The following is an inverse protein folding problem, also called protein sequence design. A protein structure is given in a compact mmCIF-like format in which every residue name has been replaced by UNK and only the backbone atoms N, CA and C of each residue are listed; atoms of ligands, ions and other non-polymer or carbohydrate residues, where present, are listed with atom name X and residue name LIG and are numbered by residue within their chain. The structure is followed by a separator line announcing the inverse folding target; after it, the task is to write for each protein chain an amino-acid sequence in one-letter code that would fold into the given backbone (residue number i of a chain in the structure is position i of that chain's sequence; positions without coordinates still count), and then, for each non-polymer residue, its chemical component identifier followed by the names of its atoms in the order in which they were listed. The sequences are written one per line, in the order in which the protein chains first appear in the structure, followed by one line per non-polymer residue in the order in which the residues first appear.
data_IF_842009703883
#
_entry.id   IF_842009703883
#
_cell.length_a   1.000
_cell.length_b   1.000
_cell.length_c   1.000
_cell.angle_alpha   90.00
_cell.angle_beta   90.00
_cell.angle_gamma   90.00
#
_symmetry.space_group_name_H-M   'P 1'
#
loop_
_entity.id
_entity.type
_entity.pdbx_description
1 polymer ?
#
# COMPACT_ATOMS: atom_id res chain seq x y z
N UNK A 1 -3.13 -5.11 -13.20
CA UNK A 1 -2.68 -4.31 -12.19
C UNK A 1 -3.60 -4.64 -10.73
N UNK A 2 -5.17 -5.32 -11.25
CA UNK A 2 -5.72 -5.30 -10.14
C UNK A 2 -5.39 -6.01 -9.42
N UNK A 3 -4.89 -7.80 -10.07
CA UNK A 3 -4.53 -8.54 -9.44
C UNK A 3 -3.26 -8.18 -8.58
N UNK A 4 -2.18 -7.02 -8.97
CA UNK A 4 -1.37 -6.72 -7.70
C UNK A 4 -1.98 -6.32 -6.36
N UNK A 5 -2.56 -5.35 -7.04
CA UNK A 5 -3.11 -4.37 -5.96
C UNK A 5 -4.50 -5.67 -4.91
N UNK A 6 -4.73 -5.93 -5.04
CA UNK A 6 -6.04 -6.95 -4.42
C UNK A 6 -4.99 -7.80 -3.13
N UNK A 7 -4.21 -9.00 -4.12
CA UNK A 7 -2.96 -9.44 -3.37
C UNK A 7 -1.99 -8.99 -2.34
N UNK A 8 -1.57 -6.99 -2.57
CA UNK A 8 -0.78 -6.57 -1.83
C UNK A 8 -1.59 -6.83 -0.50
N UNK A 9 -2.72 -6.84 -0.56
CA UNK A 9 -3.06 -6.59 1.05
C UNK A 9 -2.64 -7.71 2.09
N UNK A 10 -2.60 -9.12 1.77
CA UNK A 10 -2.45 -10.33 2.12
C UNK A 10 -0.84 -10.90 2.09
N UNK A 11 0.11 -10.70 0.94
CA UNK A 11 0.78 -11.19 0.50
C UNK A 11 1.65 -9.97 0.11
N UNK A 12 2.90 -9.37 0.26
CA UNK A 12 4.06 -8.07 0.20
C UNK A 12 5.22 -8.89 -0.40
N UNK A 13 5.30 -9.81 -1.18
CA UNK A 13 6.62 -10.94 -1.80
C UNK A 13 6.58 -11.09 -3.16
N UNK A 14 7.32 -10.51 -3.32
CA UNK A 14 7.66 -10.58 -4.92
C UNK A 14 7.10 -12.14 -5.45
N UNK A 15 7.69 -13.17 -4.95
CA UNK A 15 7.46 -14.22 -5.53
C UNK A 15 6.37 -14.88 -4.96
N UNK A 16 4.98 -14.18 -4.75
CA UNK A 16 3.97 -14.48 -4.43
C UNK A 16 2.89 -13.83 -5.88
N UNK A 17 3.40 -13.20 -6.23
CA UNK A 17 2.83 -12.16 -7.83
C UNK A 17 3.24 -12.84 -8.69
N UNK A 18 4.71 -12.85 -8.54
CA UNK A 18 5.00 -13.46 -9.83
C UNK A 18 4.62 -14.93 -10.05
N UNK A 19 4.35 -15.82 -9.15
CA UNK A 19 3.71 -17.08 -9.27
C UNK A 19 2.42 -16.98 -9.74
N UNK A 20 1.38 -15.90 -9.22
CA UNK A 20 0.03 -15.72 -9.58
C UNK A 20 0.01 -15.50 -11.35
N UNK A 21 1.24 -14.60 -11.66
CA UNK A 21 1.29 -14.37 -13.09
C UNK A 21 2.13 -15.23 -14.41
N UNK A 22 2.14 -16.28 -13.35
CA UNK A 22 2.92 -17.54 -14.23
C UNK A 22 4.04 -17.09 -14.90
N UNK A 23 4.80 -16.31 -13.93
CA UNK A 23 6.20 -15.01 -14.15
C UNK A 23 7.47 -15.87 -13.16
N UNK A 24 8.98 -16.08 -13.41
CA UNK A 24 9.50 -15.84 -12.78
C UNK A 24 9.90 -14.78 -11.74
N UNK A 25 10.13 -14.81 -10.33
CA UNK A 25 10.38 -13.48 -9.57
C UNK A 25 11.28 -12.43 -10.51
N UNK A 26 12.47 -13.27 -10.95
CA UNK A 26 13.77 -12.79 -12.02
C UNK A 26 13.05 -11.64 -12.60
N UNK A 27 12.06 -12.79 -13.56
CA UNK A 27 11.60 -11.57 -14.79
C UNK A 27 10.61 -10.37 -14.33
N UNK A 28 9.74 -10.61 -13.45
CA UNK A 28 8.97 -9.67 -13.15
C UNK A 28 9.90 -8.77 -12.33
N UNK A 29 10.65 -8.79 -11.61
CA UNK A 29 11.69 -8.04 -11.08
C UNK A 29 12.49 -6.98 -11.72
N UNK A 30 12.96 -8.02 -12.94
CA UNK A 30 13.61 -7.01 -13.87
C UNK A 30 12.51 -6.24 -14.86
N UNK A 31 11.50 -6.43 -15.07
CA UNK A 31 10.73 -5.66 -15.65
C UNK A 31 10.27 -4.83 -14.88
N UNK A 32 9.95 -5.00 -13.59
CA UNK A 32 9.19 -3.78 -13.16
C UNK A 32 10.53 -2.62 -12.89
N UNK A 33 11.52 -2.87 -12.54
CA UNK A 33 12.52 -2.20 -12.32
C UNK A 33 13.01 -1.24 -14.05
N UNK A 34 12.48 -2.10 -15.11
CA UNK A 34 13.41 -1.51 -15.92
C UNK A 34 12.18 -0.26 -16.86
N UNK A 35 10.98 -0.77 -16.22
CA UNK A 35 9.81 -0.20 -16.57
C UNK A 35 9.57 1.58 -15.46
N UNK A 36 9.96 0.65 -14.61
CA UNK A 36 9.67 2.04 -13.11
C UNK A 36 10.52 2.38 -12.76
N UNK A 37 11.37 2.14 -12.86
CA UNK A 37 13.04 2.38 -11.92
C UNK A 37 13.39 1.70 -10.56
N UNK A 38 11.92 1.46 -10.07
CA UNK A 38 12.00 0.50 -8.86
C UNK A 38 12.38 -0.51 -8.59
N UNK A 39 12.83 -1.29 -7.73
CA UNK A 39 12.49 -2.51 -7.23
C UNK A 39 10.98 -2.94 -7.70
N UNK A 40 10.98 -4.32 -7.28
CA UNK A 40 9.51 -4.95 -7.31
C UNK A 40 8.93 -5.05 -6.11
N UNK A 41 9.97 -5.08 -4.85
CA UNK A 41 8.98 -4.57 -3.75
C UNK A 41 9.02 -3.02 -3.08
N UNK A 42 9.20 -2.23 -3.50
CA UNK A 42 9.57 -1.10 -3.87
C UNK A 42 8.25 -0.60 -4.49
N UNK A 43 8.27 -1.00 -5.86
CA UNK A 43 6.54 -0.69 -6.12
C UNK A 43 5.60 -1.40 -5.53
N UNK A 44 5.61 -2.87 -5.32
CA UNK A 44 4.51 -3.21 -4.41
C UNK A 44 4.09 -2.61 -3.22
N UNK A 45 4.78 -2.03 -2.90
CA UNK A 45 4.56 -1.13 -0.91
C UNK A 45 4.22 0.24 -1.73
N UNK A 46 4.39 0.66 -2.65
CA UNK A 46 3.82 1.79 -3.22
C UNK A 46 2.32 1.48 -3.74
N UNK A 47 2.43 0.93 -4.29
CA UNK A 47 0.92 0.07 -4.62
C UNK A 47 -0.32 0.12 -3.30
N UNK A 48 0.58 -0.66 -2.44
CA UNK A 48 -0.04 -0.62 -0.55
C UNK A 48 -0.32 0.49 -0.38
N UNK A 49 0.59 1.70 -0.49
CA UNK A 49 0.18 3.13 -0.02
C UNK A 49 -0.92 3.69 -0.46
N UNK A 50 -0.60 3.77 -1.92
CA UNK A 50 -2.14 4.17 -2.90
C UNK A 50 -3.08 3.44 -2.21
N UNK A 51 -3.37 2.06 -1.76
CA UNK A 51 -4.63 1.72 -1.47
C UNK A 51 -4.58 2.31 -0.10
N UNK A 52 -4.03 2.47 1.22
CA UNK A 52 -3.99 3.09 2.30
C UNK A 52 -4.71 4.36 1.82
N UNK A 53 -3.84 5.07 1.36
CA UNK A 53 -4.43 6.54 0.95
C UNK A 53 -5.87 6.64 0.68
N UNK A 54 -6.31 5.64 -0.34
CA UNK A 54 -7.61 5.45 -0.78
C UNK A 54 -8.51 5.25 0.32
N UNK A 55 -8.62 4.44 1.21
CA UNK A 55 -9.06 4.24 2.27
C UNK A 55 -9.43 5.01 3.40
N UNK A 56 -8.14 5.46 3.53
CA UNK A 56 -7.81 7.26 5.02
C UNK A 56 -8.83 8.27 4.12
N UNK A 57 -9.12 7.90 2.97
CA UNK A 57 -9.85 9.92 2.57
C UNK A 57 -11.46 8.98 1.95
N UNK A 58 -11.29 7.60 1.65
CA UNK A 58 -12.98 7.73 1.05
C UNK A 58 -13.76 6.19 2.55
N UNK A 59 -13.35 6.24 2.80
CA UNK A 59 -13.48 5.14 4.14
C UNK A 59 -13.79 6.03 5.65
N UNK A 60 -15.02 5.52 5.70
CA UNK A 60 -15.48 6.36 7.67
C UNK A 60 -14.43 5.25 8.15
N UNK A 61 -14.29 3.99 8.30
CA UNK A 61 -13.66 3.30 9.38
C UNK A 61 -12.55 3.98 9.78
N UNK A 62 -12.38 3.42 11.51
CA UNK A 62 -11.56 3.58 11.63
C UNK A 62 -10.07 3.75 11.59
N UNK A 63 -8.69 4.25 11.90
CA UNK A 63 -7.58 3.46 11.62
C UNK A 63 -7.34 2.27 11.75
N UNK A 64 -7.68 1.77 13.21
CA UNK A 64 -7.32 0.03 13.35
C UNK A 64 -8.20 -0.57 12.81
N UNK A 65 -9.22 -0.41 12.40
CA UNK A 65 -10.27 -0.95 11.29
C UNK A 65 -9.34 -1.21 9.65
N UNK A 66 -8.73 0.04 9.27
CA UNK A 66 -8.40 -0.16 8.30
C UNK A 66 -7.28 -1.16 8.34
N UNK A 67 -6.54 -1.07 8.91
CA UNK A 67 -5.11 -1.78 9.33
C UNK A 67 -5.42 -2.92 9.10
N UNK A 68 -6.64 -3.57 9.75
CA UNK A 68 -6.99 -5.10 10.55
C UNK A 68 -7.39 -5.39 8.81
N UNK A 69 -8.90 -4.76 8.61
CA UNK A 69 -9.35 -4.87 6.87
C UNK A 69 -7.94 -4.86 5.92
N UNK A 70 -6.78 -4.45 5.66
CA UNK A 70 -5.74 -4.55 4.77
C UNK A 70 -4.74 -5.25 5.15
N UNK A 71 -4.95 -6.39 6.66
CA UNK A 71 -4.27 -7.62 6.94
C UNK A 71 -2.53 -7.16 7.19
N UNK A 72 -2.97 -5.83 8.08
CA UNK A 72 -1.52 -5.58 8.71
C UNK A 72 -1.65 -6.26 10.43
N UNK A 73 -0.34 -6.23 10.64
CA UNK A 73 -0.33 -7.48 11.88
C UNK A 73 -1.01 -6.96 12.82
N UNK A 74 -0.29 -5.57 13.14
CA UNK A 74 -1.11 -4.62 14.12
C UNK A 74 -0.97 -3.33 13.84
N UNK A 75 -1.79 -2.13 14.52
CA UNK A 75 -1.78 -0.73 13.91
C UNK A 75 -0.26 -0.12 14.12
N UNK A 76 0.29 -0.53 15.11
CA UNK A 76 1.41 0.19 15.47
C UNK A 76 2.60 -0.37 13.87
N UNK A 77 2.76 -1.32 13.37
CA UNK A 77 2.96 -1.97 11.99
C UNK A 77 2.28 -0.68 11.06
N UNK A 78 0.91 -0.67 10.87
CA UNK A 78 0.86 -0.05 9.94
C UNK A 78 1.03 1.47 10.10
N UNK A 79 0.68 2.20 10.81
CA UNK A 79 1.09 3.28 11.15
C UNK A 79 2.87 3.84 10.78
N UNK A 80 3.70 2.97 11.48
CA UNK A 80 5.13 3.07 10.87
C UNK A 80 5.04 2.78 9.05
N UNK A 81 4.94 1.98 9.07
CA UNK A 81 5.10 1.70 7.50
C UNK A 81 4.44 2.80 6.51
N UNK A 82 3.48 3.29 6.95
CA UNK A 82 2.91 4.71 6.27
C UNK A 82 3.62 5.73 6.36
N UNK A 83 3.87 6.11 7.70
CA UNK A 83 4.40 7.02 7.80
C UNK A 83 6.24 7.35 7.07
N UNK A 84 6.35 5.44 7.46
CA UNK A 84 8.13 5.64 6.78
C UNK A 84 7.96 5.99 5.22
N UNK A 85 6.78 5.74 4.22
CA UNK A 85 6.78 6.10 3.22
C UNK A 85 6.21 7.14 2.62
N UNK A 86 5.35 7.56 3.69
CA UNK A 86 4.52 9.14 3.29
C UNK A 86 5.41 10.00 4.02
N UNK A 87 5.70 9.73 4.86
CA UNK A 87 6.36 11.21 6.04
C UNK A 87 5.52 11.64 6.92
N UNK A 88 4.17 11.08 6.70
CA UNK A 88 3.02 11.28 7.92
C UNK A 88 2.36 10.51 8.44
N UNK A 89 2.25 10.54 9.82
CA UNK A 89 1.04 9.48 10.06
C UNK A 89 -0.22 9.16 9.01
N UNK A 90 -0.75 8.00 9.46
CA UNK A 90 -1.94 7.76 8.94
C UNK A 90 -3.34 8.97 9.27
N UNK A 91 -3.32 9.33 10.93
CA UNK A 91 -4.13 10.03 11.60
C UNK A 91 -3.72 11.70 11.11
N UNK A 92 -2.42 11.40 10.70
CA UNK A 92 -2.14 12.66 10.41
C UNK A 92 -2.71 13.18 9.14
N UNK A 93 -2.40 12.22 7.82
CA UNK A 93 -3.11 12.28 6.28
C UNK A 93 -4.73 12.44 6.66
N UNK A 94 -5.32 11.83 7.50
CA UNK A 94 -6.53 11.99 7.17
C UNK A 94 -7.02 13.22 7.63
N UNK A 95 -6.58 13.46 8.61
CA UNK A 95 -6.42 15.13 9.48
C UNK A 95 -6.59 16.03 8.08
N UNK A 96 -5.64 16.20 7.42
CA UNK A 96 -4.93 16.83 6.10
C UNK A 96 -6.18 16.96 5.49
N UNK A 97 -6.33 15.72 4.75
CA UNK A 97 -7.66 15.61 3.97
C UNK A 97 -8.89 15.80 4.30
N UNK A 98 -9.51 15.66 5.27
CA UNK A 98 -10.46 16.51 6.38
C UNK A 98 -10.45 18.10 6.33
N UNK A 99 -9.28 18.63 6.47
CA UNK A 99 -9.18 20.55 6.56
C UNK A 99 -9.14 20.58 5.18
N UNK A 100 -8.88 20.25 4.39
CA UNK A 100 -8.73 20.32 2.59
C UNK A 100 -10.31 20.38 2.64
N UNK A 101 -10.68 18.99 2.61
CA UNK A 101 -12.70 19.44 2.71
C UNK A 101 -13.42 20.49 3.28
N UNK A 102 -12.80 20.24 4.53
CA UNK A 102 -13.75 21.40 5.01
C UNK A 102 -13.57 23.13 4.32
N UNK A 103 -12.15 23.19 3.95
CA UNK A 103 -12.24 24.39 3.31
C UNK A 103 -12.68 24.48 2.13
N UNK A 104 -13.46 24.24 1.27
CA UNK A 104 -13.99 23.70 0.48
C UNK A 104 -15.53 24.11 0.84
#
# INVERSE_FOLDING_TARGET
MQYVFIHCREKRKVEFYASKLFITSKYLSTTIKKVTGKTASEWIEDVVIEEIRYELKHSNESISEIAFRLNFPNISFFGKFFKRKTGISPIGYRKSINRTNDAQ
#
